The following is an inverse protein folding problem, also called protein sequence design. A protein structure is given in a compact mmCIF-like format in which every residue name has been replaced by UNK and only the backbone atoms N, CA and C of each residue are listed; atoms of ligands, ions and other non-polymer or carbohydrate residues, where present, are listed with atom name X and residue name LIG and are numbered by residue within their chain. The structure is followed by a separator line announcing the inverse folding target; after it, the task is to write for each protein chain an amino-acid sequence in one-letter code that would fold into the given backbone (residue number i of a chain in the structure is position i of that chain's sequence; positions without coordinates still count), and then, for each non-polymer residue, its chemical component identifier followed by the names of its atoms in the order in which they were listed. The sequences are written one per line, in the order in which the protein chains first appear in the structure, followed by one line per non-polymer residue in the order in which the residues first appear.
data_IF_548514373225
#
_entry.id   IF_548514373225
#
_cell.length_a   1.000
_cell.length_b   1.000
_cell.length_c   1.000
_cell.angle_alpha   90.00
_cell.angle_beta   90.00
_cell.angle_gamma   90.00
#
_symmetry.space_group_name_H-M   'P 1'
#
loop_
_entity.id
_entity.type
_entity.pdbx_description
1 polymer ?
#
# COMPACT_ATOMS: atom_id res chain seq x y z
N UNK A 1 27.36 -7.30 9.25
CA UNK A 1 26.52 -7.20 8.01
C UNK A 1 25.26 -5.88 7.80
N UNK A 2 25.10 -5.07 7.23
CA UNK A 2 24.21 -3.50 7.91
C UNK A 2 22.85 -4.32 7.66
N UNK A 3 22.31 -4.79 8.71
CA UNK A 3 20.61 -4.84 8.16
C UNK A 3 19.83 -3.81 7.47
N UNK A 4 20.52 -2.60 7.17
CA UNK A 4 19.99 -1.58 6.29
C UNK A 4 19.73 -1.81 4.65
N UNK A 5 20.90 -2.79 4.62
CA UNK A 5 20.29 -3.27 2.86
C UNK A 5 19.22 -4.41 2.57
N UNK A 6 19.02 -4.75 3.58
CA UNK A 6 17.87 -6.08 3.60
C UNK A 6 16.74 -4.92 3.33
N UNK A 7 16.35 -4.13 3.92
CA UNK A 7 15.18 -3.51 4.27
C UNK A 7 14.95 -2.78 2.43
N UNK A 8 15.74 -3.00 1.65
CA UNK A 8 14.98 -2.13 0.27
C UNK A 8 14.85 -3.81 -0.80
N UNK A 9 15.10 -4.78 -0.29
CA UNK A 9 14.87 -6.03 -1.05
C UNK A 9 13.35 -6.41 -1.38
N UNK A 10 12.49 -5.76 -0.79
CA UNK A 10 11.42 -5.59 -1.13
C UNK A 10 10.51 -4.82 -2.55
N UNK A 11 11.49 -3.37 -1.80
CA UNK A 11 11.35 -2.36 -3.10
C UNK A 11 12.12 -3.26 -4.52
N UNK A 12 13.34 -3.44 -4.23
CA UNK A 12 13.74 -4.19 -5.69
C UNK A 12 13.54 -5.30 -6.41
N UNK A 13 12.57 -6.42 -5.41
CA UNK A 13 11.98 -7.07 -5.76
C UNK A 13 10.23 -6.30 -6.76
N UNK A 14 9.69 -5.45 -5.86
CA UNK A 14 8.67 -4.85 -6.79
C UNK A 14 8.74 -4.18 -7.81
N UNK A 15 10.39 -3.19 -8.39
CA UNK A 15 10.43 -2.94 -9.46
C UNK A 15 10.86 -3.99 -10.50
N UNK A 16 11.46 -4.77 -10.21
CA UNK A 16 12.03 -5.67 -10.94
C UNK A 16 10.42 -6.49 -11.56
N UNK A 17 9.71 -6.74 -10.90
CA UNK A 17 7.95 -7.45 -11.03
C UNK A 17 7.72 -6.20 -11.96
N UNK A 18 7.87 -4.81 -11.84
CA UNK A 18 7.31 -4.16 -12.76
C UNK A 18 7.90 -3.68 -13.99
N UNK A 19 8.85 -3.62 -14.07
CA UNK A 19 9.94 -4.34 -15.46
C UNK A 19 9.89 -5.33 -16.00
N UNK A 20 9.73 -6.69 -15.45
CA UNK A 20 9.28 -7.81 -16.30
C UNK A 20 7.60 -7.82 -16.90
N UNK A 21 7.28 -7.30 -16.18
CA UNK A 21 5.37 -7.19 -17.08
C UNK A 21 5.82 -5.92 -18.24
N UNK A 22 6.39 -4.74 -17.40
CA UNK A 22 6.22 -4.19 -18.65
C UNK A 22 7.37 -4.31 -19.99
N UNK A 23 8.06 -5.12 -20.09
CA UNK A 23 9.22 -5.26 -20.99
C UNK A 23 8.56 -6.89 -21.66
N UNK A 24 8.08 -7.58 -21.30
CA UNK A 24 7.05 -8.62 -21.71
C UNK A 24 6.07 -8.33 -23.09
N UNK A 25 5.39 -7.62 -22.64
CA UNK A 25 4.63 -7.31 -23.94
C UNK A 25 4.73 -5.95 -24.45
N UNK A 26 4.62 -6.18 -25.77
CA UNK A 26 4.77 -5.06 -27.06
C UNK A 26 3.73 -3.85 -27.00
N UNK A 27 2.43 -3.97 -26.32
CA UNK A 27 1.55 -3.55 -25.89
C UNK A 27 0.81 -3.89 -24.20
N UNK A 28 0.96 -3.31 -23.57
CA UNK A 28 0.58 -3.64 -22.49
C UNK A 28 -0.85 -3.06 -22.35
N UNK A 29 -2.03 -3.51 -21.92
CA UNK A 29 -3.53 -3.87 -21.08
C UNK A 29 -3.38 -2.45 -20.06
N UNK A 30 -4.41 -1.81 -20.13
CA UNK A 30 -4.87 -1.03 -19.47
C UNK A 30 -4.49 -1.36 -17.40
N UNK A 31 -5.03 -2.94 -17.34
CA UNK A 31 -4.58 -3.32 -16.18
C UNK A 31 -3.54 -3.75 -15.62
N UNK A 32 -2.59 -3.84 -16.73
CA UNK A 32 -1.06 -4.20 -16.87
C UNK A 32 0.12 -2.83 -16.00
N UNK A 33 -0.79 -2.17 -16.99
CA UNK A 33 -0.18 -0.22 -16.83
C UNK A 33 -0.60 0.02 -14.55
N UNK A 34 -1.67 -0.24 -14.75
CA UNK A 34 -2.20 -0.14 -13.61
C UNK A 34 -1.69 -1.38 -12.42
N UNK A 35 -1.10 -2.18 -12.76
CA UNK A 35 -0.20 -2.72 -11.94
C UNK A 35 0.85 -2.58 -11.23
N UNK A 36 1.88 -2.32 -12.76
CA UNK A 36 2.78 -1.78 -12.74
C UNK A 36 3.17 -0.37 -11.54
N UNK A 37 2.19 0.31 -12.12
CA UNK A 37 2.04 2.18 -10.79
C UNK A 37 2.05 1.38 -9.98
N UNK A 38 1.00 0.64 -9.60
CA UNK A 38 0.90 -0.26 -7.48
C UNK A 38 2.25 -0.62 -7.43
N UNK A 39 2.89 -1.59 -8.08
CA UNK A 39 4.57 -1.75 -7.46
C UNK A 39 5.38 -0.94 -7.35
N UNK A 40 5.21 -0.09 -8.42
CA UNK A 40 5.82 0.97 -8.37
C UNK A 40 5.87 2.27 -7.17
N UNK A 41 4.68 2.40 -6.81
CA UNK A 41 3.90 3.01 -5.59
C UNK A 41 4.33 2.30 -4.31
N UNK A 42 4.09 1.25 -4.51
CA UNK A 42 4.67 -0.02 -3.41
C UNK A 42 6.04 -0.15 -2.83
N UNK A 43 7.12 -0.10 -4.29
CA UNK A 43 8.21 0.18 -3.67
C UNK A 43 8.55 1.48 -3.18
N UNK A 44 7.95 2.74 -3.90
CA UNK A 44 8.50 3.71 -3.42
C UNK A 44 8.08 4.26 -2.11
N UNK A 45 6.74 3.80 -1.67
CA UNK A 45 6.56 3.62 0.10
C UNK A 45 7.30 2.83 0.84
N UNK A 46 8.23 1.38 0.59
CA UNK A 46 9.04 0.94 1.09
C UNK A 46 10.58 1.34 1.30
N UNK A 47 11.12 2.23 0.29
CA UNK A 47 12.05 2.93 -0.04
C UNK A 47 12.08 4.37 1.04
N UNK A 48 10.80 4.78 0.93
CA UNK A 48 10.77 5.64 1.86
C UNK A 48 10.99 5.44 3.13
N UNK A 49 9.54 4.63 3.96
CA UNK A 49 9.64 3.99 4.80
C UNK A 49 11.64 3.17 5.34
N UNK A 50 12.53 2.62 4.24
CA UNK A 50 13.40 2.12 4.49
C UNK A 50 14.27 3.62 5.43
N UNK A 51 14.09 4.34 4.45
CA UNK A 51 14.96 5.30 5.10
C UNK A 51 14.33 6.42 5.90
N UNK A 52 13.23 6.77 6.50
CA UNK A 52 12.74 6.90 7.32
C UNK A 52 13.21 6.18 8.95
N UNK A 53 13.14 4.77 8.70
CA UNK A 53 13.72 3.72 9.64
C UNK A 53 15.13 4.42 10.12
N UNK A 54 15.86 4.66 9.00
CA UNK A 54 16.86 4.62 9.91
C UNK A 54 17.78 5.75 10.73
N UNK A 55 16.05 6.81 10.64
CA UNK A 55 16.18 7.38 12.09
C UNK A 55 17.31 8.85 11.58
N UNK A 56 18.12 8.59 10.74
CA UNK A 56 19.15 9.78 10.41
C UNK A 56 19.17 11.03 9.48
N UNK A 57 18.00 11.38 9.35
CA UNK A 57 17.46 12.07 8.25
C UNK A 57 16.96 13.64 8.98
N UNK A 58 17.22 14.90 8.35
CA UNK A 58 16.96 16.00 8.48
C UNK A 58 15.66 16.57 8.84
N UNK A 59 14.25 15.67 7.80
CA UNK A 59 13.19 15.84 7.71
C UNK A 59 12.31 14.94 7.23
N UNK A 60 12.48 13.97 9.22
CA UNK A 60 11.93 12.73 9.19
C UNK A 60 9.86 13.01 8.75
N UNK A 61 10.08 14.02 9.21
CA UNK A 61 8.67 14.61 8.59
C UNK A 61 7.72 14.57 7.56
N UNK A 62 8.80 14.50 6.33
CA UNK A 62 8.59 14.17 5.18
C UNK A 62 8.20 13.23 5.01
N UNK A 63 9.29 12.11 5.28
CA UNK A 63 9.24 10.54 4.77
C UNK A 63 7.87 10.18 5.57
N UNK A 64 7.55 10.79 7.11
CA UNK A 64 6.32 9.88 7.14
C UNK A 64 4.87 10.56 6.02
N UNK A 65 5.21 11.90 6.30
CA UNK A 65 3.90 12.29 5.15
C UNK A 65 3.80 11.50 3.52
N UNK A 66 4.82 11.00 2.86
CA UNK A 66 5.11 10.17 2.28
C UNK A 66 4.88 8.85 2.57
N UNK A 67 5.25 7.92 3.18
CA UNK A 67 4.74 7.06 3.77
C UNK A 67 3.33 6.52 3.73
N UNK A 68 2.87 7.47 4.75
CA UNK A 68 0.96 7.30 4.60
C UNK A 68 -0.01 7.60 3.20
N UNK A 69 0.28 8.86 2.78
CA UNK A 69 0.44 8.96 1.09
C UNK A 69 0.37 7.78 -0.09
N UNK A 70 1.63 7.48 -0.03
CA UNK A 70 1.96 6.09 -0.86
C UNK A 70 1.57 4.51 -0.18
N UNK A 71 1.48 4.72 0.84
CA UNK A 71 0.87 3.41 1.45
C UNK A 71 -0.94 3.60 1.40
N UNK A 72 -1.22 4.20 1.03
CA UNK A 72 -3.31 4.44 1.42
C UNK A 72 -3.22 4.61 -0.43
N UNK A 73 -2.59 4.50 -1.54
CA UNK A 73 -2.81 4.71 -3.03
C UNK A 73 -2.35 3.79 -3.11
N UNK A 74 -1.35 2.86 -3.47
CA UNK A 74 -1.38 1.44 -3.16
C UNK A 74 -2.29 0.86 -3.48
N UNK A 75 -3.34 0.48 -2.84
CA UNK A 75 -4.40 -0.39 -2.65
C UNK A 75 -5.59 -0.11 -3.66
N UNK A 76 -5.59 1.52 -4.08
CA UNK A 76 -6.67 1.35 -5.28
C UNK A 76 -5.93 0.99 -6.38
N UNK A 77 -4.88 1.33 -6.54
CA UNK A 77 -3.60 0.76 -7.51
C UNK A 77 -4.51 -0.62 -7.74
N UNK A 78 -3.96 -1.58 -6.62
CA UNK A 78 -4.16 -3.07 -7.02
C UNK A 78 -5.61 -3.32 -7.64
N UNK A 79 -6.63 -2.81 -6.52
CA UNK A 79 -7.95 -3.22 -6.68
C UNK A 79 -8.39 -2.53 -8.06
N UNK A 80 -8.31 -1.83 -8.68
CA UNK A 80 -9.12 -1.11 -10.00
C UNK A 80 -7.60 -2.00 -11.06
N UNK A 81 -6.60 -2.55 -11.14
CA UNK A 81 -6.20 -3.71 -11.66
C UNK A 81 -6.75 -5.11 -11.80
N UNK A 82 -6.94 -5.35 -10.68
CA UNK A 82 -7.90 -6.54 -10.44
C UNK A 82 -9.49 -6.19 -11.37
N UNK A 83 -10.05 -5.59 -11.13
CA UNK A 83 -11.49 -4.93 -11.59
C UNK A 83 -11.11 -4.95 -13.14
N UNK A 84 -9.93 -4.36 -13.90
CA UNK A 84 -9.62 -4.12 -15.03
C UNK A 84 -9.66 -5.60 -15.68
N UNK A 85 -8.61 -6.51 -14.98
CA UNK A 85 -8.40 -7.88 -16.01
C UNK A 85 -10.03 -8.71 -15.68
N UNK A 86 -10.68 -8.84 -14.59
CA UNK A 86 -11.87 -9.51 -14.16
C UNK A 86 -13.05 -8.69 -14.79
N UNK A 87 -13.02 -7.84 -15.38
CA UNK A 87 -14.37 -6.55 -15.99
C UNK A 87 -14.10 -7.02 -17.49
N UNK A 88 -15.42 -6.99 -18.13
CA UNK A 88 -15.84 -7.70 -20.05
C UNK A 88 -15.16 -6.38 -20.24
N UNK A 89 -15.32 -4.46 -19.91
CA UNK A 89 -14.82 -3.48 -20.43
C UNK A 89 -14.22 -3.06 -19.32
N UNK A 90 -13.21 -3.38 -18.45
CA UNK A 90 -12.53 -2.80 -17.44
C UNK A 90 -12.74 -2.22 -16.81
N UNK A 91 -12.52 -1.71 -15.48
CA UNK A 91 -13.05 -0.87 -14.49
C UNK A 91 -14.24 0.15 -14.30
N UNK A 92 -15.17 -0.23 -14.04
CA UNK A 92 -16.17 0.54 -14.22
C UNK A 92 -16.03 2.05 -13.39
N UNK A 93 -16.86 3.37 -13.42
CA UNK A 93 -17.02 4.42 -13.01
C UNK A 93 -16.69 4.04 -10.93
N UNK A 94 -17.83 3.47 -11.28
CA UNK A 94 -18.21 3.02 -9.56
C UNK A 94 -17.07 2.71 -9.05
N UNK A 95 -16.31 1.50 -9.32
CA UNK A 95 -14.86 1.29 -9.19
C UNK A 95 -14.14 2.12 -9.09
N UNK A 96 -13.83 3.17 -10.03
CA UNK A 96 -12.59 4.01 -9.77
C UNK A 96 -12.81 5.26 -8.65
N UNK A 97 -14.31 5.06 -8.34
CA UNK A 97 -14.74 5.97 -7.15
C UNK A 97 -13.66 5.51 -5.92
N UNK A 98 -13.18 4.67 -6.13
CA UNK A 98 -12.16 4.10 -4.40
C UNK A 98 -10.61 5.41 -4.55
N UNK A 99 -10.75 6.01 -5.68
CA UNK A 99 -9.31 6.76 -5.69
C UNK A 99 -9.92 7.79 -5.06
N UNK A 100 -11.28 8.02 -4.25
CA UNK A 100 -11.70 9.39 -3.82
C UNK A 100 -11.27 9.06 -2.29
N UNK A 101 -10.84 7.91 -1.74
CA UNK A 101 -10.40 7.47 -0.55
C UNK A 101 -9.12 8.26 -0.22
N UNK A 102 -8.28 7.86 -0.93
CA UNK A 102 -6.53 8.44 -0.94
C UNK A 102 -6.60 10.04 -1.38
N UNK A 103 -7.39 10.41 -2.18
CA UNK A 103 -7.64 11.73 -2.09
C UNK A 103 -8.18 12.81 -0.88
N UNK A 104 -9.06 11.89 -0.32
CA UNK A 104 -9.95 12.90 0.71
C UNK A 104 -8.77 12.84 2.10
N UNK A 105 -8.14 11.70 2.01
CA UNK A 105 -6.84 11.11 3.09
C UNK A 105 -5.52 12.21 2.77
N UNK A 106 -5.40 12.07 1.75
CA UNK A 106 -4.15 13.16 1.17
C UNK A 106 -4.47 14.34 1.64
N UNK A 107 -5.87 14.80 1.23
CA UNK A 107 -6.32 16.49 1.61
C UNK A 107 -6.34 16.58 3.40
N UNK A 108 -6.94 16.03 4.03
CA UNK A 108 -6.78 16.14 5.28
C UNK A 108 -5.64 16.16 5.97
N UNK A 109 -4.58 14.46 5.57
CA UNK A 109 -3.05 15.02 6.11
C UNK A 109 -2.34 16.19 5.91
N UNK A 110 -2.83 16.66 4.96
CA UNK A 110 -2.11 17.95 4.21
C UNK A 110 -2.53 19.01 5.00
N UNK A 111 -3.46 19.00 5.19
CA UNK A 111 -4.36 19.92 6.28
C UNK A 111 -3.93 20.21 7.73
N UNK A 112 -3.67 18.74 8.07
CA UNK A 112 -3.25 18.68 9.20
C UNK A 112 -1.64 18.89 9.16
N UNK A 113 -0.99 18.57 8.38
CA UNK A 113 0.83 18.95 8.30
C UNK A 113 1.09 20.39 8.28
N UNK A 114 0.03 20.83 7.35
CA UNK A 114 0.14 22.32 7.14
C UNK A 114 0.14 23.30 8.20
N UNK A 115 -1.16 22.78 9.01
CA UNK A 115 -1.42 23.31 10.19
C UNK A 115 -0.81 23.54 11.98
N UNK A 116 0.91 22.66 11.14
CA UNK A 116 1.63 22.11 12.49
C UNK A 116 2.62 22.65 11.90
N UNK A 117 3.26 23.75 12.81
CA UNK A 117 5.02 24.02 12.31
C UNK A 117 6.20 22.95 12.19
N UNK A 118 7.08 22.90 11.22
CA UNK A 118 7.46 21.62 10.51
C UNK A 118 8.39 21.35 11.73
N UNK A 119 9.19 22.04 12.57
CA UNK A 119 9.69 21.35 13.59
C UNK A 119 9.08 20.91 14.78
N UNK A 120 8.09 21.18 15.47
CA UNK A 120 7.11 20.35 15.76
C UNK A 120 6.26 18.73 15.29
N UNK A 121 6.34 19.11 14.04
CA UNK A 121 6.36 17.67 13.42
C UNK A 121 7.20 16.75 13.23
N UNK A 122 8.57 17.33 13.33
CA UNK A 122 9.71 16.88 13.27
C UNK A 122 9.99 16.24 14.45
N UNK A 123 9.63 16.67 15.60
CA UNK A 123 9.73 16.60 17.34
C UNK A 123 9.00 15.37 17.23
N UNK A 124 7.71 15.45 16.72
CA UNK A 124 6.47 14.60 17.24
C UNK A 124 7.18 12.76 16.20
N UNK A 125 8.07 13.19 14.95
CA UNK A 125 7.99 11.96 14.68
C UNK A 125 9.36 11.66 15.08
N UNK A 126 10.23 11.80 15.78
CA UNK A 126 11.14 11.54 16.55
C UNK A 126 10.82 11.18 17.99
N UNK A 127 9.84 11.62 18.55
CA UNK A 127 9.32 11.11 20.07
C UNK A 127 8.28 9.63 19.33
N UNK A 128 7.80 9.61 18.46
CA UNK A 128 7.41 8.11 18.09
C UNK A 128 8.55 7.60 18.16
N UNK A 129 9.45 7.67 16.99
CA UNK A 129 10.56 7.00 16.43
C UNK A 129 11.52 6.35 18.08
N UNK A 130 11.77 7.04 18.95
CA UNK A 130 12.41 7.00 20.15
C UNK A 130 12.31 6.55 20.93
N UNK A 131 11.22 7.22 21.47
CA UNK A 131 10.04 6.61 22.66
C UNK A 131 9.06 5.83 22.49
N UNK A 132 8.25 5.56 21.26
CA UNK A 132 7.05 4.73 20.62
C UNK A 132 5.94 4.77 21.66
N UNK A 133 5.82 5.96 22.11
CA UNK A 133 4.58 6.47 23.33
C UNK A 133 4.37 8.22 22.41
N UNK A 134 3.57 8.40 22.23
CA UNK A 134 2.60 9.69 21.79
C UNK A 134 1.56 10.31 23.24
N UNK A 135 2.27 11.81 23.85
CA UNK A 135 1.45 12.44 25.00
C UNK A 135 0.94 13.67 24.19
N UNK A 136 -0.37 13.47 24.52
CA UNK A 136 -1.33 14.17 24.28
C UNK A 136 -1.06 15.63 24.85
N UNK A 137 -1.10 16.77 24.23
CA UNK A 137 -0.61 18.25 24.27
C UNK A 137 -1.51 18.54 25.46
N UNK A 138 -2.32 19.48 26.47
CA UNK A 138 -3.44 19.95 26.77
C UNK A 138 -3.29 21.29 25.64
N UNK A 139 -4.21 21.91 25.10
CA UNK A 139 -4.69 22.81 24.46
C UNK A 139 -3.42 23.16 23.36
N UNK A 140 -2.85 21.89 22.66
CA UNK A 140 -2.00 21.87 21.51
C UNK A 140 -3.08 21.16 19.98
N UNK A 141 -4.15 22.07 19.61
CA UNK A 141 -5.13 20.84 18.53
C UNK A 141 -4.32 20.71 17.42
N UNK A 142 -3.50 21.21 16.92
CA UNK A 142 -2.77 21.12 15.34
C UNK A 142 -1.80 19.30 15.98
N UNK A 143 -0.77 19.66 17.07
CA UNK A 143 0.06 18.48 17.47
C UNK A 143 -1.24 17.63 17.90
N UNK A 144 -2.26 17.40 18.47
CA UNK A 144 -3.03 16.29 19.00
C UNK A 144 -4.11 16.04 17.79
N UNK A 145 -3.99 16.50 16.74
CA UNK A 145 -4.65 16.23 15.42
C UNK A 145 -3.57 14.98 14.41
N UNK A 146 -2.90 15.78 14.63
CA UNK A 146 -1.40 14.62 13.95
C UNK A 146 -1.36 13.06 14.85
N UNK A 147 -1.40 13.64 15.99
CA UNK A 147 -1.57 12.00 17.07
C UNK A 147 -2.30 11.23 16.68
N UNK A 148 -3.39 11.87 16.63
CA UNK A 148 -4.64 10.90 16.49
C UNK A 148 -4.86 10.69 14.73
N UNK A 149 -4.42 11.17 13.96
CA UNK A 149 -4.22 11.14 12.69
C UNK A 149 -3.43 9.46 12.66
N UNK A 150 -2.00 9.61 12.94
CA UNK A 150 -1.22 8.97 12.33
C UNK A 150 -1.11 7.60 13.36
N UNK A 151 -2.35 7.68 14.81
CA UNK A 151 -2.27 6.61 15.24
C UNK A 151 -3.54 5.91 15.01
N UNK A 152 -5.14 6.38 14.71
CA UNK A 152 -5.75 6.31 14.99
C UNK A 152 -6.34 6.43 13.38
N UNK A 153 -6.34 7.31 12.75
CA UNK A 153 -6.97 7.46 11.34
C UNK A 153 -6.79 6.89 10.30
N UNK A 154 -5.28 6.76 10.18
CA UNK A 154 -4.30 6.29 9.35
C UNK A 154 -4.45 4.73 9.15
N UNK A 155 -4.26 4.22 10.01
CA UNK A 155 -4.13 2.47 10.70
C UNK A 155 -5.32 2.03 10.40
N UNK A 156 -6.64 2.57 11.36
CA UNK A 156 -7.83 2.47 10.53
C UNK A 156 -8.77 2.28 9.41
N UNK A 157 -8.35 3.66 8.25
CA UNK A 157 -8.61 3.66 7.66
C UNK A 157 -7.99 2.57 6.17
N UNK A 158 -6.45 1.97 6.49
CA UNK A 158 -6.38 1.30 5.79
C UNK A 158 -6.17 -0.11 5.80
N UNK A 159 -6.44 -0.54 7.28
CA UNK A 159 -7.23 -1.65 7.13
C UNK A 159 -8.67 -2.10 6.84
N UNK A 160 -9.41 -1.24 7.15
CA UNK A 160 -10.84 -0.91 6.65
C UNK A 160 -11.05 -0.88 4.89
N UNK A 161 -10.24 -0.22 4.38
CA UNK A 161 -9.87 -0.35 3.22
C UNK A 161 -9.52 -1.48 2.88
N UNK A 162 -8.26 -1.97 3.18
CA UNK A 162 -7.40 -3.12 2.52
C UNK A 162 -8.82 -4.54 2.43
N UNK A 163 -9.10 -4.47 3.76
CA UNK A 163 -10.15 -5.71 4.11
C UNK A 163 -11.40 -5.76 3.39
N UNK A 164 -12.18 -4.32 2.70
CA UNK A 164 -13.15 -4.42 2.18
C UNK A 164 -13.08 -4.55 0.90
N UNK A 165 -11.44 -3.84 -0.12
CA UNK A 165 -11.06 -4.02 -1.17
C UNK A 165 -10.60 -5.96 -1.08
N UNK A 166 -10.49 -6.49 -0.39
CA UNK A 166 -9.91 -7.75 -0.99
C UNK A 166 -10.71 -8.47 -0.47
N UNK A 167 -11.89 -8.67 0.23
CA UNK A 167 -13.09 -9.12 -0.32
C UNK A 167 -13.91 -8.76 -1.65
N UNK A 168 -13.55 -7.57 -2.11
CA UNK A 168 -14.19 -7.77 -3.31
C UNK A 168 -13.97 -7.69 -4.50
N UNK A 169 -12.49 -7.68 -4.09
CA UNK A 169 -11.28 -8.27 -5.23
C UNK A 169 -11.59 -9.81 -5.15
N UNK A 170 -11.72 -10.65 -4.26
CA UNK A 170 -11.56 -12.44 -4.05
C UNK A 170 -12.96 -12.49 -5.01
N UNK A 171 -14.33 -11.90 -5.18
CA UNK A 171 -15.28 -12.27 -5.33
C UNK A 171 -15.43 -11.87 -6.67
N UNK A 172 -14.91 -10.77 -7.28
CA UNK A 172 -14.74 -10.69 -8.72
C UNK A 172 -13.72 -11.78 -9.24
N UNK A 173 -12.53 -11.95 -8.66
CA UNK A 173 -11.55 -13.18 -9.08
C UNK A 173 -12.77 -13.99 -9.16
N UNK A 174 -13.27 -14.67 -8.11
CA UNK A 174 -14.47 -15.92 -8.22
C UNK A 174 -15.48 -16.09 -8.99
N UNK A 175 -15.29 -15.25 -9.31
CA UNK A 175 -16.89 -15.24 -10.79
C UNK A 175 -16.29 -14.80 -11.75
N UNK A 176 -14.91 -14.51 -11.93
CA UNK A 176 -14.00 -14.71 -13.31
C UNK A 176 -13.71 -16.04 -13.93
N UNK A 177 -13.02 -16.39 -12.58
CA UNK A 177 -13.06 -18.16 -12.69
C UNK A 177 -14.06 -18.64 -13.22
N UNK A 178 -15.39 -18.83 -12.39
CA UNK A 178 -16.56 -19.34 -12.88
C UNK A 178 -17.07 -19.04 -14.32
N UNK A 179 -16.91 -17.97 -14.78
CA UNK A 179 -17.61 -17.61 -16.11
C UNK A 179 -16.23 -18.26 -17.16
N UNK A 180 -14.73 -18.03 -16.74
CA UNK A 180 -13.81 -18.82 -17.40
C UNK A 180 -14.01 -20.20 -17.73
N UNK A 181 -14.43 -21.51 -16.53
CA UNK A 181 -14.23 -22.39 -16.70
C UNK A 181 -15.64 -22.85 -17.18
N UNK A 182 -16.38 -22.24 -17.24
CA UNK A 182 -17.98 -22.19 -17.92
C UNK A 182 -17.84 -22.22 -19.38
N UNK A 183 -16.95 -21.13 -19.80
CA UNK A 183 -17.02 -20.42 -21.67
C UNK A 183 -16.15 -21.72 -22.37
N UNK A 184 -14.92 -21.96 -21.32
CA UNK A 184 -13.87 -22.77 -21.96
C UNK A 184 -13.61 -24.72 -21.62
N UNK A 185 -14.83 -25.01 -20.65
CA UNK A 185 -15.10 -26.30 -19.86
C UNK A 185 -14.62 -27.59 -21.31
N UNK A 186 -14.47 -27.06 -22.53
CA UNK A 186 -14.41 -27.97 -23.88
C UNK A 186 -12.65 -28.06 -24.18
N UNK A 187 -12.22 -27.00 -24.04
CA UNK A 187 -10.49 -26.42 -24.68
C UNK A 187 -9.72 -27.05 -23.78
N UNK A 188 -9.26 -28.13 -23.40
CA UNK A 188 -7.95 -28.71 -22.67
C UNK A 188 -6.70 -27.69 -23.40
N UNK A 189 -6.30 -26.94 -24.16
CA UNK A 189 -5.31 -25.97 -24.58
C UNK A 189 -5.08 -25.14 -24.07
N UNK A 190 -6.39 -24.15 -23.54
CA UNK A 190 -5.78 -22.96 -23.19
C UNK A 190 -4.80 -22.21 -21.95
N UNK A 191 -3.89 -22.11 -21.95
CA UNK A 191 -3.01 -21.54 -20.82
C UNK A 191 -3.91 -21.16 -19.62
N UNK A 192 -4.23 -21.99 -18.57
CA UNK A 192 -4.56 -21.30 -16.90
C UNK A 192 -3.93 -19.93 -16.72
N UNK A 193 -2.80 -19.23 -17.51
CA UNK A 193 -1.87 -18.50 -17.01
C UNK A 193 -2.55 -17.20 -16.33
N UNK A 194 -3.58 -16.34 -17.16
CA UNK A 194 -4.22 -15.48 -16.31
C UNK A 194 -4.84 -15.81 -15.39
N UNK A 195 -5.79 -16.42 -15.10
CA UNK A 195 -6.32 -17.03 -13.31
C UNK A 195 -5.74 -17.06 -12.57
N UNK A 196 -4.27 -17.89 -12.79
CA UNK A 196 -3.08 -18.03 -11.62
C UNK A 196 -2.28 -16.37 -10.94
N UNK A 197 -2.33 -15.60 -12.01
CA UNK A 197 -1.54 -14.41 -12.47
C UNK A 197 -2.72 -13.31 -11.49
N UNK A 198 -3.97 -13.32 -11.49
CA UNK A 198 -5.05 -12.72 -10.80
C UNK A 198 -5.31 -13.43 -9.22
N UNK A 199 -5.12 -14.53 -9.05
CA UNK A 199 -4.89 -15.21 -7.90
C UNK A 199 -4.28 -14.54 -7.23
N UNK A 200 -2.82 -14.45 -7.72
CA UNK A 200 -1.42 -14.32 -6.60
C UNK A 200 -1.57 -12.64 -6.60
N UNK A 201 -2.01 -11.67 -7.32
CA UNK A 201 -1.79 -10.37 -7.09
C UNK A 201 -3.10 -10.28 -6.09
N UNK A 202 -4.35 -10.94 -6.15
CA UNK A 202 -5.08 -10.98 -4.52
C UNK A 202 -4.41 -11.09 -3.74
N UNK A 203 -3.86 -12.31 -3.66
CA UNK A 203 -3.09 -12.58 -1.94
C UNK A 203 -1.90 -11.37 -1.58
N UNK A 204 -1.51 -10.45 -2.71
CA UNK A 204 -0.68 -9.22 -2.38
C UNK A 204 -1.32 -8.25 -1.69
N UNK A 205 -2.41 -8.52 -1.38
CA UNK A 205 -3.10 -7.50 -0.54
C UNK A 205 -2.76 -8.26 1.05
N UNK A 206 -2.73 -9.06 1.39
CA UNK A 206 -3.13 -9.89 2.48
C UNK A 206 -1.61 -9.35 3.31
N UNK A 207 -0.95 -9.46 2.68
CA UNK A 207 0.79 -8.95 3.51
C UNK A 207 0.58 -7.72 3.77
N UNK A 208 0.31 -6.77 2.78
CA UNK A 208 -0.14 -5.41 3.07
C UNK A 208 -1.24 -5.22 3.87
N UNK A 209 -2.10 -5.66 4.41
CA UNK A 209 -3.18 -5.62 5.35
C UNK A 209 -2.66 -5.93 6.83
N UNK A 210 -1.85 -7.24 6.61
CA UNK A 210 -1.01 -7.74 7.84
C UNK A 210 0.01 -6.42 8.51
N UNK A 211 0.84 -6.05 7.48
CA UNK A 211 1.79 -4.87 7.83
C UNK A 211 1.10 -4.03 8.31
N UNK A 212 0.00 -3.21 8.29
CA UNK A 212 -0.61 -2.53 8.53
C UNK A 212 -0.73 -2.78 9.76
N UNK A 213 -1.85 -4.08 10.35
CA UNK A 213 -2.43 -4.00 11.32
C UNK A 213 -1.02 -4.46 12.62
N UNK A 214 -0.13 -4.97 12.21
CA UNK A 214 1.45 -5.16 12.71
C UNK A 214 1.77 -3.69 12.90
N UNK A 215 2.18 -3.11 12.22
CA UNK A 215 2.76 -1.94 12.18
C UNK A 215 2.01 -0.89 13.52
N UNK A 216 0.54 -1.15 13.98
CA UNK A 216 -0.07 -0.15 14.82
C UNK A 216 0.37 -0.80 15.91
N UNK A 217 0.02 -2.68 16.01
CA UNK A 217 -0.05 -3.07 17.38
C UNK A 217 1.52 -2.96 18.11
N UNK A 218 2.61 -3.24 16.99
CA UNK A 218 4.01 -2.99 17.54
C UNK A 218 5.01 -2.27 17.03
N UNK A 219 4.99 -1.14 16.88
CA UNK A 219 5.42 -0.05 16.40
C UNK A 219 7.05 -0.25 16.21
N UNK A 220 7.54 -0.87 17.28
CA UNK A 220 9.12 -0.25 16.88
C UNK A 220 10.36 -1.72 17.31
N UNK A 221 9.43 -2.83 17.62
CA UNK A 221 11.14 -4.33 18.43
C UNK A 221 10.56 -5.14 17.30
N UNK A 222 9.65 -5.01 16.23
CA UNK A 222 9.90 -6.21 15.19
C UNK A 222 9.93 -6.13 13.77
N UNK A 223 10.11 -4.48 13.42
CA UNK A 223 10.18 -3.95 12.45
C UNK A 223 10.95 -4.77 11.46
N UNK A 224 12.09 -5.04 11.79
CA UNK A 224 13.34 -5.86 11.20
C UNK A 224 12.78 -7.10 10.64
N UNK A 225 11.96 -7.97 11.31
CA UNK A 225 11.82 -8.84 11.28
C UNK A 225 10.98 -9.19 10.06
N UNK A 226 10.12 -8.31 10.27
CA UNK A 226 8.60 -8.15 9.24
C UNK A 226 8.98 -7.92 7.75
N UNK A 227 10.52 -7.00 7.39
CA UNK A 227 10.98 -6.87 6.39
C UNK A 227 11.31 -8.11 5.84
N UNK A 228 11.93 -9.27 6.33
CA UNK A 228 12.56 -10.64 6.09
C UNK A 228 11.30 -11.19 5.69
N UNK A 229 10.03 -11.27 6.39
CA UNK A 229 8.87 -12.04 6.18
C UNK A 229 8.59 -11.91 4.93
N UNK A 230 8.22 -10.23 4.52
CA UNK A 230 7.74 -9.60 3.49
C UNK A 230 8.92 -10.24 2.03
N UNK A 231 10.27 -10.67 2.68
CA UNK A 231 11.21 -10.27 1.23
C UNK A 231 10.81 -11.83 0.82
N UNK A 232 10.51 -13.14 1.82
CA UNK A 232 10.26 -14.44 1.45
C UNK A 232 8.86 -14.40 0.64
#
# INVERSE_FOLDING_TARGET
MKWSYVMYLPAIVSIVWAMIIALTKKHPTPAQILFCLSLMVNAFAITVMAVYFRGQTPNLFIYDYMIEVSTICCLPFFYISICSLTGPRGATLRQRRVFLVPVLFTIGLTIGAFGMHPSRYQAMCFEVFNNHSIHWIPGDTSYNFMVLWNQIVFPVATIIMGIILLIDSGRKVHLYKQRFDSFYAHDLNMPNLNIRDIVVVNWMFLPFIMFTIFFIAYRPFYYKYWIIACAI
#
